data_IF_568834086797
#
_entry.id   IF_568834086797
#
_cell.length_a   1.000
_cell.length_b   1.000
_cell.length_c   1.000
_cell.angle_alpha   90.00
_cell.angle_beta   90.00
_cell.angle_gamma   90.00
#
_symmetry.space_group_name_H-M   'P 1'
#
loop_
_entity.id
_entity.type
_entity.pdbx_description
1 polymer ?
#
# COMPACT_ATOMS: atom_id res chain seq x y z
N UNK A 1 -10.13 -22.51 -13.61
CA UNK A 1 -10.83 -21.90 -11.76
C UNK A 1 -10.44 -20.39 -11.81
N UNK A 2 -11.44 -19.74 -11.31
CA UNK A 2 -11.01 -18.71 -11.21
C UNK A 2 -10.65 -18.50 -9.72
N UNK A 3 -9.12 -18.06 -9.58
CA UNK A 3 -8.54 -17.72 -8.57
C UNK A 3 -9.36 -16.82 -7.39
N UNK A 4 -9.35 -16.85 -6.41
CA UNK A 4 -10.27 -15.25 -5.68
C UNK A 4 -9.36 -14.71 -5.53
N UNK A 5 -9.10 -13.37 -5.74
CA UNK A 5 -8.25 -12.37 -5.82
C UNK A 5 -7.86 -12.14 -4.48
N UNK A 6 -9.31 -11.73 -3.73
CA UNK A 6 -9.54 -11.32 -2.29
C UNK A 6 -8.93 -11.45 -1.31
N UNK A 7 -8.02 -12.63 -1.45
CA UNK A 7 -7.26 -13.49 -0.19
C UNK A 7 -5.67 -13.13 -0.62
N UNK A 8 -5.36 -12.37 -1.91
CA UNK A 8 -4.26 -12.24 -1.97
C UNK A 8 -3.94 -10.95 -1.64
N UNK A 9 -2.60 -10.73 -0.85
CA UNK A 9 -2.34 -9.83 -0.21
C UNK A 9 -2.27 -8.53 -1.28
N UNK A 10 -1.58 -9.00 -2.43
CA UNK A 10 -1.54 -7.78 -3.37
C UNK A 10 -2.37 -7.64 -4.44
N UNK A 11 -3.51 -7.78 -3.79
CA UNK A 11 -4.96 -7.58 -5.00
C UNK A 11 -5.84 -6.37 -3.55
N UNK A 12 -5.05 -6.43 -2.48
CA UNK A 12 -5.67 -5.51 -1.56
C UNK A 12 -5.58 -4.53 -1.65
N UNK A 13 -6.96 -3.38 -1.92
CA UNK A 13 -6.56 -1.93 -1.52
C UNK A 13 -6.20 -1.44 -0.24
N UNK A 14 -5.20 -0.67 -0.28
CA UNK A 14 -4.52 0.17 0.79
C UNK A 14 -5.56 1.41 1.71
N UNK A 15 -5.99 1.10 2.60
CA UNK A 15 -6.93 1.97 3.29
C UNK A 15 -6.40 3.35 3.21
N UNK A 16 -4.86 3.19 3.11
CA UNK A 16 -4.37 5.07 3.92
C UNK A 16 -4.48 5.55 2.63
N UNK A 17 -4.82 4.75 1.31
CA UNK A 17 -4.99 5.83 0.01
C UNK A 17 -5.78 5.63 -0.71
N UNK A 18 -7.43 5.49 0.09
CA UNK A 18 -8.61 5.32 -0.36
C UNK A 18 -8.81 6.51 -1.44
N UNK A 19 -8.32 8.30 -1.21
CA UNK A 19 -9.14 8.97 -1.51
C UNK A 19 -7.25 9.79 -2.22
N UNK A 20 -6.87 9.45 -2.62
CA UNK A 20 -5.34 9.44 -2.83
C UNK A 20 -5.70 10.33 -4.29
N UNK A 21 -6.49 10.52 -4.70
CA UNK A 21 -6.98 10.96 -6.50
C UNK A 21 -7.37 12.63 -5.60
N UNK A 22 -7.55 13.11 -4.51
CA UNK A 22 -7.65 13.79 -3.45
C UNK A 22 -6.84 14.63 -3.34
N UNK A 23 -5.68 13.96 -2.73
CA UNK A 23 -4.52 14.34 -2.02
C UNK A 23 -4.05 15.70 -2.69
N UNK A 24 -3.36 16.39 -1.93
CA UNK A 24 -2.19 17.43 -2.62
C UNK A 24 -0.90 16.58 -2.80
N UNK A 25 0.07 17.06 -3.54
CA UNK A 25 0.88 16.10 -3.95
C UNK A 25 2.44 15.66 -3.07
N UNK A 26 1.97 16.71 -1.85
CA UNK A 26 3.15 16.44 -0.77
C UNK A 26 2.17 15.57 0.43
N UNK A 27 1.12 15.12 0.38
CA UNK A 27 0.19 14.05 0.77
C UNK A 27 0.75 12.89 0.10
N UNK A 28 0.45 13.17 -1.37
CA UNK A 28 0.95 11.45 -1.79
C UNK A 28 2.13 11.41 -1.50
N UNK A 29 3.49 11.97 -1.69
CA UNK A 29 5.04 11.32 -1.20
C UNK A 29 4.88 10.96 0.16
N UNK A 30 3.93 11.92 1.22
CA UNK A 30 4.25 11.57 2.32
C UNK A 30 3.48 10.21 2.76
N UNK A 31 2.30 9.59 2.40
CA UNK A 31 1.85 8.07 2.31
C UNK A 31 2.52 7.25 1.53
N UNK A 32 3.49 7.47 0.09
CA UNK A 32 3.95 6.68 -0.29
C UNK A 32 5.31 6.32 0.50
N UNK A 33 6.14 7.21 1.25
CA UNK A 33 7.21 7.40 1.82
C UNK A 33 6.96 6.33 3.25
N UNK A 34 5.24 6.50 3.88
CA UNK A 34 4.88 5.60 4.83
C UNK A 34 5.18 4.43 4.70
N UNK A 35 4.38 3.89 3.34
CA UNK A 35 4.63 2.66 3.31
C UNK A 35 5.71 1.93 2.52
N UNK A 36 6.87 2.86 1.98
CA UNK A 36 7.84 2.56 1.41
C UNK A 36 8.83 2.07 3.24
N UNK A 37 8.99 2.59 3.29
CA UNK A 37 9.19 2.44 5.51
C UNK A 37 8.64 1.05 6.03
N UNK A 38 7.61 0.45 5.41
CA UNK A 38 7.06 -0.93 5.56
C UNK A 38 8.18 -2.07 5.19
N UNK A 39 8.84 -1.44 4.04
CA UNK A 39 9.23 -2.72 3.58
C UNK A 39 10.80 -3.31 3.81
N UNK A 40 11.35 -2.05 4.63
CA UNK A 40 12.85 -2.67 5.26
C UNK A 40 12.27 -3.52 6.29
N UNK A 41 11.03 -3.02 7.19
CA UNK A 41 10.88 -3.90 8.36
C UNK A 41 10.64 -5.48 8.30
N UNK A 42 9.66 -5.34 6.26
CA UNK A 42 9.54 -6.79 6.28
C UNK A 42 10.35 -7.90 5.65
N UNK A 43 11.71 -6.82 4.95
CA UNK A 43 13.01 -7.51 4.73
C UNK A 43 13.84 -7.71 5.86
N UNK A 44 13.63 -7.35 6.98
CA UNK A 44 14.32 -8.09 8.39
C UNK A 44 13.85 -8.95 9.14
N UNK A 45 12.31 -9.19 8.67
CA UNK A 45 11.43 -10.61 9.09
C UNK A 45 12.23 -11.80 8.40
N UNK A 46 12.95 -11.76 7.25
CA UNK A 46 13.01 -12.98 6.47
C UNK A 46 14.68 -13.16 6.24
#
# INVERSE_FOLDING_TARGET
MERSLSVLATEMANPATSEIDRMSPLEIVQVINDEDAKVAQAVQRV
#
